data_IF_565883624029
#
_entry.id   IF_565883624029
#
_cell.length_a   1.000
_cell.length_b   1.000
_cell.length_c   1.000
_cell.angle_alpha   90.00
_cell.angle_beta   90.00
_cell.angle_gamma   90.00
#
_symmetry.space_group_name_H-M   'P 1'
#
loop_
_entity.id
_entity.type
_entity.pdbx_description
1 polymer ?
#
# COMPACT_ATOMS: atom_id res chain seq x y z
N UNK A 1 7.17 14.88 -11.36
CA UNK A 1 6.68 13.47 -11.32
C UNK A 1 5.54 13.32 -12.41
N UNK A 2 5.33 12.55 -13.25
CA UNK A 2 4.41 12.20 -13.74
C UNK A 2 4.22 10.81 -13.74
N UNK A 3 3.05 10.44 -13.15
CA UNK A 3 2.67 9.16 -12.95
C UNK A 3 2.71 8.28 -14.19
N UNK A 4 2.90 7.29 -14.79
CA UNK A 4 3.04 6.60 -15.66
C UNK A 4 1.38 6.52 -16.09
N UNK A 5 1.14 7.31 -17.25
CA UNK A 5 0.02 7.04 -18.28
C UNK A 5 -0.69 5.56 -18.08
N UNK A 6 0.29 4.90 -17.99
CA UNK A 6 -0.50 3.35 -18.19
C UNK A 6 -0.60 2.94 -16.40
N UNK A 7 -0.58 3.97 -15.63
CA UNK A 7 -0.85 3.58 -13.98
C UNK A 7 -2.12 3.89 -13.98
N UNK A 8 -2.54 5.17 -14.16
CA UNK A 8 -3.88 5.95 -14.53
C UNK A 8 -4.55 4.98 -15.29
N UNK A 9 -4.96 4.35 -16.93
CA UNK A 9 -5.34 3.13 -17.43
C UNK A 9 -5.49 2.11 -16.58
N UNK A 10 -4.54 1.51 -15.75
CA UNK A 10 -4.48 0.48 -14.71
C UNK A 10 -5.80 1.11 -13.71
N UNK A 11 -5.55 2.25 -13.35
CA UNK A 11 -6.28 2.39 -12.34
C UNK A 11 -7.76 2.63 -12.29
N UNK A 12 -8.08 3.21 -13.73
CA UNK A 12 -9.25 3.46 -14.30
C UNK A 12 -10.16 1.93 -14.83
N UNK A 13 -9.28 1.02 -14.80
CA UNK A 13 -9.56 -0.69 -15.64
C UNK A 13 -9.92 -1.27 -14.18
N UNK A 14 -9.26 -0.96 -12.88
CA UNK A 14 -9.48 -1.82 -11.92
C UNK A 14 -10.82 -2.15 -11.72
N UNK A 15 -11.18 -3.63 -12.20
CA UNK A 15 -12.28 -4.16 -11.92
C UNK A 15 -11.63 -5.20 -10.84
N UNK A 16 -11.55 -4.73 -9.71
CA UNK A 16 -11.13 -5.68 -8.70
C UNK A 16 -12.27 -6.76 -8.52
N UNK A 17 -11.58 -8.25 -9.06
CA UNK A 17 -12.68 -9.22 -8.94
C UNK A 17 -13.34 -9.38 -7.61
N UNK A 18 -14.60 -10.06 -7.38
CA UNK A 18 -15.47 -10.07 -6.30
C UNK A 18 -14.17 -11.01 -4.83
N UNK A 19 -13.57 -12.37 -5.61
CA UNK A 19 -13.22 -12.77 -3.95
C UNK A 19 -11.43 -11.58 -4.20
N UNK A 20 -11.17 -10.45 -4.77
CA UNK A 20 -10.08 -9.58 -4.45
C UNK A 20 -10.97 -8.79 -2.65
N UNK A 21 -12.26 -8.29 -3.41
CA UNK A 21 -13.14 -7.32 -2.49
C UNK A 21 -13.25 -8.36 -1.07
N UNK A 22 -13.82 -9.54 -1.35
CA UNK A 22 -13.87 -10.82 -0.20
C UNK A 22 -12.35 -10.69 0.78
N UNK A 23 -11.39 -10.73 -0.08
CA UNK A 23 -9.59 -10.81 1.08
C UNK A 23 -9.60 -9.21 1.27
N UNK A 24 -9.79 -8.60 1.07
CA UNK A 24 -9.67 -6.95 1.45
C UNK A 24 -10.67 -7.14 2.87
N UNK A 25 -12.02 -7.50 2.96
CA UNK A 25 -13.17 -7.07 4.11
C UNK A 25 -12.44 -8.30 4.90
N UNK A 26 -12.12 -9.20 5.03
CA UNK A 26 -11.89 -10.62 5.90
C UNK A 26 -10.29 -10.00 6.36
N UNK A 27 -9.29 -9.65 5.79
CA UNK A 27 -8.22 -8.80 5.82
C UNK A 27 -8.28 -7.69 7.42
N UNK A 28 -9.21 -7.06 6.63
CA UNK A 28 -9.92 -5.58 7.17
C UNK A 28 -10.00 -6.47 8.96
N UNK A 29 -11.38 -7.10 8.63
CA UNK A 29 -11.73 -7.86 10.43
C UNK A 29 -11.03 -8.43 10.90
N UNK A 30 -9.98 -9.11 10.17
CA UNK A 30 -8.99 -9.96 11.17
C UNK A 30 -8.01 -8.88 11.89
N UNK A 31 -7.64 -7.54 11.00
CA UNK A 31 -6.90 -6.65 11.76
C UNK A 31 -7.42 -6.42 12.46
N UNK A 32 -8.50 -5.60 12.77
CA UNK A 32 -9.75 -5.06 13.48
C UNK A 32 -10.05 -5.87 15.08
N UNK A 33 -10.08 -7.10 14.59
CA UNK A 33 -9.86 -8.33 15.74
C UNK A 33 -8.68 -8.14 16.77
N UNK A 34 -7.80 -8.51 15.73
CA UNK A 34 -6.57 -8.36 16.60
C UNK A 34 -6.22 -6.96 17.17
N UNK A 35 -6.12 -6.29 16.67
CA UNK A 35 -6.20 -4.68 17.77
C UNK A 35 -7.02 -4.41 18.72
N UNK A 36 -8.41 -5.09 18.47
CA UNK A 36 -9.02 -5.05 19.91
C UNK A 36 -8.77 -6.34 20.56
N UNK A 37 -8.37 -7.05 20.62
CA UNK A 37 -7.45 -8.27 21.24
C UNK A 37 -6.47 -7.79 22.37
N UNK A 38 -5.67 -6.85 21.72
CA UNK A 38 -4.95 -6.25 22.34
C UNK A 38 -4.48 -5.44 22.49
N UNK A 39 -6.30 -4.50 22.92
CA UNK A 39 -6.84 -3.47 23.75
C UNK A 39 -5.94 -1.96 22.92
N UNK A 40 -5.22 -2.40 21.88
CA UNK A 40 -4.71 -1.25 21.17
C UNK A 40 -5.86 -0.79 19.66
N UNK A 41 -7.36 -0.42 19.91
CA UNK A 41 -8.45 -0.20 19.17
C UNK A 41 -7.76 1.22 18.42
N UNK A 42 -6.71 1.92 18.93
CA UNK A 42 -6.63 3.15 18.18
C UNK A 42 -5.57 3.53 17.51
N UNK A 43 -5.09 2.18 17.23
CA UNK A 43 -4.13 1.78 16.04
C UNK A 43 -5.08 1.18 14.87
N UNK A 44 -6.25 0.61 15.13
CA UNK A 44 -7.12 -0.13 14.18
C UNK A 44 -6.94 0.47 12.52
N UNK A 45 -7.66 1.98 13.26
CA UNK A 45 -7.83 3.02 11.98
C UNK A 45 -6.73 3.02 11.44
N UNK A 46 -5.42 3.65 12.00
CA UNK A 46 -3.80 3.95 10.46
C UNK A 46 -3.85 2.57 10.26
N UNK A 47 -4.06 1.30 10.79
CA UNK A 47 -3.50 -0.40 10.53
C UNK A 47 -4.37 -0.48 9.08
N UNK A 48 -5.65 -0.36 9.53
CA UNK A 48 -6.61 -0.66 8.31
C UNK A 48 -6.49 0.16 7.14
N UNK A 49 -6.47 1.41 7.33
CA UNK A 49 -6.26 2.48 5.68
C UNK A 49 -4.84 1.87 5.52
N UNK A 50 -3.52 1.97 5.97
CA UNK A 50 -2.70 0.98 5.45
C UNK A 50 -2.55 0.13 4.56
N UNK A 51 -3.62 -0.70 4.96
CA UNK A 51 -3.96 -1.91 4.63
C UNK A 51 -4.61 -2.04 3.52
N UNK A 52 -5.06 -0.80 2.97
CA UNK A 52 -6.33 -0.82 1.76
C UNK A 52 -5.17 0.10 0.74
N UNK A 53 -4.10 0.99 0.90
CA UNK A 53 -3.46 1.24 0.67
C UNK A 53 -2.42 0.12 -0.22
N UNK A 54 -1.99 -0.51 0.37
CA UNK A 54 -1.50 -1.57 -0.02
C UNK A 54 -1.60 -2.29 -1.20
N UNK A 55 -3.62 -2.72 -0.80
CA UNK A 55 -4.13 -3.44 -1.74
C UNK A 55 -4.67 -2.38 -3.04
N UNK A 56 -4.68 -1.24 -3.09
CA UNK A 56 -4.73 -0.38 -3.94
C UNK A 56 -3.69 -0.47 -4.89
N UNK A 57 -2.48 0.08 -4.33
CA UNK A 57 -0.76 -0.30 -4.86
C UNK A 57 -0.35 -1.97 -5.77
N UNK A 58 -0.61 -2.69 -5.09
CA UNK A 58 -0.55 -4.24 -5.43
C UNK A 58 -1.56 -3.79 -6.60
N UNK A 59 -2.48 -3.91 -6.79
CA UNK A 59 -3.88 -4.10 -7.54
C UNK A 59 -3.52 -3.30 -9.04
N UNK A 60 -2.89 -1.65 -8.98
CA UNK A 60 -2.35 -0.97 -9.51
C UNK A 60 -1.16 -1.59 -10.51
N UNK A 61 -0.08 -2.24 -9.73
CA UNK A 61 0.83 -2.35 -10.73
C UNK A 61 1.27 -4.51 -10.34
N UNK A 62 -0.38 -4.86 -10.75
CA UNK A 62 -0.73 -6.31 -10.44
C UNK A 62 0.31 -7.13 -11.57
N UNK A 63 0.73 -6.62 -12.49
CA UNK A 63 1.63 -7.23 -13.68
C UNK A 63 2.80 -7.35 -12.55
N UNK A 64 3.72 -6.65 -12.08
CA UNK A 64 4.47 -6.69 -11.67
C UNK A 64 5.06 -7.92 -10.51
N UNK A 65 4.24 -8.55 -9.62
CA UNK A 65 3.82 -9.66 -8.76
C UNK A 65 4.77 -10.56 -8.69
N UNK A 66 5.08 -10.77 -10.61
CA UNK A 66 6.14 -11.82 -10.95
C UNK A 66 7.25 -11.95 -10.66
N UNK A 67 7.67 -10.74 -10.13
CA UNK A 67 9.24 -10.29 -10.04
C UNK A 67 9.59 -10.18 -8.33
N UNK A 68 10.33 -10.96 -8.17
CA UNK A 68 10.54 -11.17 -6.40
C UNK A 68 10.97 -9.79 -5.93
N UNK A 69 12.28 -9.20 -6.60
CA UNK A 69 11.77 -7.57 -6.50
C UNK A 69 11.23 -6.78 -6.06
N UNK A 70 9.54 -7.28 -6.77
CA UNK A 70 8.25 -6.18 -6.43
C UNK A 70 7.97 -6.08 -4.61
N UNK A 71 7.79 -7.80 -4.18
CA UNK A 71 7.79 -8.42 -3.18
C UNK A 71 8.23 -8.06 -1.91
N UNK A 72 9.97 -7.99 -1.98
CA UNK A 72 10.31 -7.35 -1.73
C UNK A 72 10.54 -5.89 -1.28
N UNK A 73 10.29 -4.95 -2.27
CA UNK A 73 10.06 -3.42 -2.27
C UNK A 73 8.98 -3.52 -1.17
N UNK A 74 7.77 -4.47 -1.70
CA UNK A 74 6.26 -4.18 -0.62
C UNK A 74 6.74 -4.78 0.68
N UNK A 75 7.12 -5.45 0.71
CA UNK A 75 7.65 -6.14 2.45
C UNK A 75 8.73 -4.86 3.14
N UNK A 76 8.97 -4.39 2.69
CA UNK A 76 10.34 -3.08 2.74
C UNK A 76 9.06 -1.81 3.39
N UNK A 77 8.15 -1.52 2.29
CA UNK A 77 7.29 -0.43 2.36
C UNK A 77 6.17 -0.84 3.74
N UNK A 78 5.77 -2.04 3.64
CA UNK A 78 5.27 -2.44 4.92
C UNK A 78 5.54 -2.41 6.23
N UNK A 79 7.30 -2.78 6.22
CA UNK A 79 7.84 -2.97 7.50
C UNK A 79 7.98 -0.58 7.89
N UNK A 80 7.91 -0.07 7.57
CA UNK A 80 8.11 1.41 7.25
C UNK A 80 6.69 1.91 8.03
N UNK A 81 5.86 1.15 7.30
CA UNK A 81 4.45 1.64 7.29
C UNK A 81 3.81 1.17 8.96
N UNK A 82 4.63 -0.06 9.48
CA UNK A 82 4.00 -0.50 10.96
C UNK A 82 4.87 0.49 11.87
N UNK A 83 6.27 0.63 11.63
CA UNK A 83 7.59 1.80 12.35
C UNK A 83 6.20 2.98 12.52
N UNK A 84 5.44 3.56 11.24
CA UNK A 84 5.34 4.66 11.20
C UNK A 84 3.61 4.71 12.39
N UNK A 85 2.97 3.17 12.13
CA UNK A 85 1.55 3.33 12.87
C UNK A 85 2.25 2.81 14.58
N UNK A 86 3.45 2.62 15.01
CA UNK A 86 4.27 2.50 16.15
C UNK A 86 4.22 3.83 17.03
N UNK A 87 4.82 4.57 16.45
CA UNK A 87 5.84 5.56 16.88
C UNK A 87 5.23 7.14 17.11
N UNK A 88 3.91 6.68 15.44
CA UNK A 88 3.26 8.29 15.59
C UNK A 88 2.00 8.31 16.38
N UNK A 89 2.13 9.20 17.16
CA UNK A 89 0.71 8.81 18.10
C UNK A 89 -0.30 9.60 17.19
N UNK A 90 -1.58 8.65 16.46
CA UNK A 90 -2.46 8.71 15.58
C UNK A 90 -4.11 8.84 16.42
N UNK A 91 -3.73 10.29 17.21
CA UNK A 91 -5.02 10.31 18.31
C UNK A 91 -5.99 11.56 17.34
N UNK A 92 -6.58 11.54 17.55
CA UNK A 92 -7.98 12.84 17.01
C UNK A 92 -7.20 14.22 16.92
N UNK A 93 -6.79 14.60 18.34
CA UNK A 93 -6.22 15.81 18.46
C UNK A 93 -4.63 16.01 17.13
N UNK A 94 -3.97 14.75 16.61
CA UNK A 94 -2.96 14.98 15.86
C UNK A 94 -3.17 14.96 14.72
N UNK A 95 -4.21 14.32 14.42
CA UNK A 95 -4.45 13.24 12.76
C UNK A 95 -6.24 13.61 12.49
N UNK A 96 -6.55 14.76 12.76
CA UNK A 96 -8.15 14.55 11.89
C UNK A 96 -8.36 13.76 10.65
N UNK A 97 -9.93 13.52 10.86
CA UNK A 97 -9.59 12.52 9.56
C UNK A 97 -10.28 13.17 8.56
N UNK A 98 -9.94 14.50 8.16
CA UNK A 98 -10.18 15.31 7.04
C UNK A 98 -8.45 14.93 6.29
N UNK A 99 -7.52 15.12 7.08
CA UNK A 99 -5.98 15.15 7.00
C UNK A 99 -5.52 13.53 6.39
N UNK A 100 -6.54 12.72 6.77
CA UNK A 100 -6.26 11.48 6.43
C UNK A 100 -6.00 11.20 5.15
N UNK A 101 -7.36 11.64 4.12
CA UNK A 101 -7.16 11.28 3.00
C UNK A 101 -6.16 11.88 2.28
N UNK A 102 -6.02 13.31 2.34
CA UNK A 102 -4.63 13.70 1.55
C UNK A 102 -3.47 12.73 1.80
N UNK A 103 -3.16 12.69 3.20
CA UNK A 103 -2.03 11.74 3.96
C UNK A 103 -2.31 10.79 2.94
N UNK A 104 -3.05 9.45 2.44
CA UNK A 104 -2.99 9.05 2.14
C UNK A 104 -2.72 8.68 0.60
N UNK A 105 -3.11 9.44 -0.12
CA UNK A 105 -3.32 10.12 -1.65
C UNK A 105 -1.92 9.87 -1.71
N UNK A 106 -0.79 11.15 -0.73
CA UNK A 106 0.19 11.63 -0.97
C UNK A 106 1.08 10.09 -0.84
N UNK A 107 0.91 9.16 0.46
CA UNK A 107 1.20 8.28 0.46
C UNK A 107 1.06 7.19 -0.66
N UNK A 108 0.29 6.65 -0.99
CA UNK A 108 -0.35 5.99 -2.30
C UNK A 108 0.65 6.77 -3.33
N UNK A 109 0.65 7.42 -4.22
CA UNK A 109 2.13 8.37 -4.64
C UNK A 109 2.98 7.56 -4.60
N UNK A 110 3.69 7.93 -3.21
CA UNK A 110 5.11 7.71 -3.29
C UNK A 110 5.10 5.96 -3.11
N UNK A 111 4.49 5.48 -2.55
CA UNK A 111 4.55 3.79 -2.82
C UNK A 111 4.63 3.48 -4.27
N UNK A 112 4.02 4.11 -5.24
CA UNK A 112 3.74 4.02 -6.55
C UNK A 112 5.77 4.42 -7.73
N UNK A 113 5.81 5.82 -7.02
CA UNK A 113 6.90 5.98 -7.29
C UNK A 113 8.23 5.28 -6.86
N UNK A 114 8.37 4.89 -5.48
CA UNK A 114 9.34 3.89 -5.16
C UNK A 114 9.32 2.45 -5.93
N UNK A 115 7.98 1.92 -6.23
CA UNK A 115 7.85 0.49 -6.81
C UNK A 115 8.41 0.94 -8.44
N UNK A 116 7.87 2.23 -9.33
CA UNK A 116 8.21 2.58 -10.29
C UNK A 116 10.12 2.74 -10.45
N UNK A 117 10.53 3.49 -9.86
CA UNK A 117 12.07 3.64 -9.64
C UNK A 117 12.88 1.89 -9.22
N UNK A 118 12.26 1.58 -8.88
CA UNK A 118 13.01 0.03 -8.03
C UNK A 118 12.53 -0.39 -9.66
N UNK A 119 11.69 -0.51 -10.13
CA UNK A 119 11.76 -1.70 -11.63
C UNK A 119 12.46 -1.28 -12.42
N UNK A 120 12.82 -0.04 -12.50
CA UNK A 120 13.71 1.12 -13.63
C UNK A 120 14.88 0.45 -12.89
N UNK A 121 15.60 0.42 -12.29
CA UNK A 121 16.49 0.27 -11.48
C UNK A 121 16.97 -1.59 -11.98
N UNK A 122 16.10 -2.29 -11.88
CA UNK A 122 16.23 -3.41 -11.78
C UNK A 122 16.50 -3.89 -13.26
N UNK A 123 16.03 -3.64 -13.73
CA UNK A 123 15.72 -3.80 -15.63
C UNK A 123 17.01 -3.09 -16.26
N UNK A 124 17.86 -2.26 -15.50
CA UNK A 124 19.18 -1.55 -16.09
C UNK A 124 19.97 -2.37 -15.11
N UNK A 125 20.19 -3.52 -14.48
CA UNK A 125 20.65 -4.42 -13.62
C UNK A 125 20.65 -5.50 -14.30
N UNK A 126 19.80 -5.78 -15.37
CA UNK A 126 19.76 -6.86 -16.11
C UNK A 126 20.52 -6.96 -16.94
N UNK A 127 21.93 -8.02 -17.45
CA UNK A 127 22.09 -8.03 -18.54
C UNK A 127 21.42 -8.17 -19.56
N UNK A 128 22.26 -7.40 -20.36
CA UNK A 128 21.19 -7.55 -22.05
C UNK A 128 22.03 -9.19 -22.37
N UNK A 129 20.87 -9.83 -22.16
CA UNK A 129 21.13 -11.09 -22.85
C UNK A 129 21.23 -10.57 -24.43
N UNK A 130 21.89 -10.85 -25.55
CA UNK A 130 22.30 -11.01 -26.52
C UNK A 130 22.28 -12.47 -27.13
#
# INVERSE_FOLDING_TARGET
>A
MQLDKDDLKAAKQMRLPWWGALSVIIGSVLIAWLFDHLGRFDLARPALFSTALFGVAIAIKWKLRRHAWFWITMAAIVALHVLLILFVPWTTKWVPAVVIIPIGIADLYAMLAVLSVVGKFWEKLKPSEK
#
